data_IF_104867771274
#
_entry.id   IF_104867771274
#
_cell.length_a   1.000
_cell.length_b   1.000
_cell.length_c   1.000
_cell.angle_alpha   90.00
_cell.angle_beta   90.00
_cell.angle_gamma   90.00
#
_symmetry.space_group_name_H-M   'P 1'
#
loop_
_entity.id
_entity.type
_entity.pdbx_description
1 polymer ?
#
# COMPACT_ATOMS: atom_id res chain seq x y z
N UNK A 1 9.01 -21.90 -11.37
CA UNK A 1 7.37 -21.81 -11.87
C UNK A 1 6.87 -20.50 -11.87
N UNK A 2 5.55 -20.73 -12.73
CA UNK A 2 4.82 -19.50 -12.55
C UNK A 2 4.51 -18.56 -11.61
N UNK A 3 4.04 -19.57 -10.55
CA UNK A 3 3.88 -19.25 -9.44
C UNK A 3 4.76 -18.53 -8.43
N UNK A 4 6.14 -18.84 -8.32
CA UNK A 4 7.27 -17.91 -8.02
C UNK A 4 7.15 -15.77 -8.88
N UNK A 5 6.88 -16.56 -9.84
CA UNK A 5 6.87 -15.14 -10.51
C UNK A 5 5.25 -14.42 -9.97
N UNK A 6 4.42 -14.76 -9.68
CA UNK A 6 2.86 -14.21 -9.42
C UNK A 6 3.43 -13.90 -7.80
N UNK A 7 4.22 -14.51 -7.18
CA UNK A 7 4.38 -13.82 -5.52
C UNK A 7 5.46 -13.11 -5.52
N UNK A 8 6.23 -12.90 -6.10
CA UNK A 8 7.05 -11.76 -6.43
C UNK A 8 6.59 -10.76 -7.01
N UNK A 9 5.63 -10.66 -8.26
CA UNK A 9 4.71 -9.85 -8.88
C UNK A 9 3.88 -8.77 -7.53
N UNK A 10 3.53 -9.74 -6.63
CA UNK A 10 2.66 -9.40 -5.72
C UNK A 10 3.14 -8.61 -4.75
N UNK A 11 4.42 -8.97 -4.10
CA UNK A 11 5.33 -8.41 -3.26
C UNK A 11 5.66 -6.99 -3.92
N UNK A 12 5.71 -6.75 -5.26
CA UNK A 12 6.50 -5.71 -5.78
C UNK A 12 5.53 -4.69 -6.02
N UNK A 13 4.32 -5.25 -6.53
CA UNK A 13 3.12 -4.68 -6.24
C UNK A 13 3.18 -4.17 -5.06
N UNK A 14 2.64 -4.37 -3.46
CA UNK A 14 2.71 -4.32 -2.18
C UNK A 14 3.10 -3.11 -2.07
N UNK A 15 4.93 -3.46 -1.88
CA UNK A 15 5.84 -2.10 -1.87
C UNK A 15 5.51 -1.10 -2.54
N UNK A 16 5.52 -1.25 -4.10
CA UNK A 16 5.48 0.22 -4.69
C UNK A 16 3.65 1.04 -4.73
N UNK A 17 2.84 -0.19 -4.10
CA UNK A 17 1.52 1.04 -3.62
C UNK A 17 1.97 1.27 -2.24
N UNK A 18 2.03 0.73 -1.23
CA UNK A 18 2.83 1.33 0.29
C UNK A 18 3.07 2.07 -0.30
N UNK A 19 4.49 2.33 -0.69
CA UNK A 19 5.66 3.39 -0.72
C UNK A 19 5.15 4.54 -1.36
N UNK A 20 4.20 4.43 -2.83
CA UNK A 20 3.66 5.57 -3.48
C UNK A 20 2.74 6.42 -2.57
N UNK A 21 1.83 5.78 -1.26
CA UNK A 21 0.98 6.64 -0.55
C UNK A 21 1.80 6.70 0.04
N UNK A 22 2.66 6.16 0.70
CA UNK A 22 3.63 6.93 2.43
C UNK A 22 4.23 8.45 1.54
N UNK A 23 4.70 7.99 0.57
CA UNK A 23 5.22 9.43 -0.25
C UNK A 23 4.57 10.43 0.06
N UNK A 24 3.62 10.34 -1.24
CA UNK A 24 2.10 10.87 -1.50
C UNK A 24 1.65 11.60 0.05
N UNK A 25 1.39 10.92 0.93
CA UNK A 25 1.05 11.51 2.15
C UNK A 25 2.10 12.56 2.85
N UNK A 26 3.67 12.32 2.97
CA UNK A 26 4.50 13.11 3.45
C UNK A 26 4.35 14.12 2.86
N UNK A 27 4.52 14.59 1.30
CA UNK A 27 4.30 15.48 0.58
C UNK A 27 3.06 16.80 0.93
N UNK A 28 1.60 15.43 0.93
CA UNK A 28 0.40 16.41 1.54
C UNK A 28 0.58 17.13 2.47
N UNK A 29 1.42 16.43 3.40
CA UNK A 29 1.26 16.83 4.78
C UNK A 29 2.36 18.12 4.80
N UNK A 30 3.26 17.89 4.27
CA UNK A 30 4.53 19.01 4.22
C UNK A 30 3.94 20.11 3.22
N UNK A 31 3.09 20.37 2.30
CA UNK A 31 1.85 20.82 1.76
C UNK A 31 1.12 22.02 2.36
N UNK A 32 0.37 20.85 3.42
CA UNK A 32 -0.97 21.37 4.37
C UNK A 32 0.10 22.07 5.42
N UNK A 33 0.87 22.26 5.66
CA UNK A 33 2.10 23.00 6.49
C UNK A 33 2.39 23.97 6.37
N UNK A 34 3.05 24.27 4.73
CA UNK A 34 3.70 25.35 4.43
C UNK A 34 2.39 26.18 3.93
N UNK A 35 1.29 25.64 3.03
CA UNK A 35 0.08 26.88 2.44
C UNK A 35 -0.91 26.81 4.18
N UNK A 36 -0.30 26.41 5.09
CA UNK A 36 -1.73 26.59 6.35
C UNK A 36 -3.07 26.15 6.06
N UNK A 37 -3.10 25.13 5.09
CA UNK A 37 -4.36 25.12 4.73
C UNK A 37 -4.48 23.35 5.18
N UNK A 38 -5.22 23.51 6.36
CA UNK A 38 -5.47 22.08 7.13
C UNK A 38 -6.63 21.10 6.76
N UNK A 39 -7.38 21.90 5.66
CA UNK A 39 -8.15 21.05 4.76
C UNK A 39 -7.16 19.64 3.75
N UNK A 40 -5.81 19.88 3.57
CA UNK A 40 -4.93 19.06 3.03
C UNK A 40 -4.17 17.50 3.63
N UNK A 41 -4.94 18.11 5.33
CA UNK A 41 -4.85 16.75 6.42
C UNK A 41 -6.23 15.30 5.87
N UNK A 42 -6.75 15.72 5.04
CA UNK A 42 -7.78 14.64 4.51
C UNK A 42 -7.51 13.68 3.70
N UNK A 43 -6.43 14.23 2.38
CA UNK A 43 -5.99 13.19 1.13
C UNK A 43 -4.70 12.30 2.23
N UNK A 44 -4.22 13.34 3.35
CA UNK A 44 -2.98 12.79 3.98
C UNK A 44 -3.73 11.29 4.72
N UNK A 45 -4.94 11.37 5.44
CA UNK A 45 -5.28 10.40 6.08
C UNK A 45 -5.91 9.17 5.23
N UNK A 46 -6.61 9.66 3.91
CA UNK A 46 -7.08 8.95 3.20
C UNK A 46 -5.82 7.88 2.57
N UNK A 47 -4.95 8.67 2.20
CA UNK A 47 -3.69 8.02 1.66
C UNK A 47 -2.52 6.89 2.39
N UNK A 48 -2.99 7.50 3.50
CA UNK A 48 -2.44 6.04 5.06
C UNK A 48 -3.98 5.02 5.42
N UNK A 49 -4.83 5.22 5.22
CA UNK A 49 -6.17 4.19 5.20
C UNK A 49 -5.57 3.39 3.86
N UNK A 50 -5.41 4.08 2.35
CA UNK A 50 -5.32 3.20 1.56
C UNK A 50 -4.04 2.39 1.80
N UNK A 51 -3.11 2.99 2.22
CA UNK A 51 -1.71 2.15 2.37
C UNK A 51 -1.80 0.88 3.49
N UNK A 52 -2.62 0.78 4.89
CA UNK A 52 -3.11 -0.03 5.83
C UNK A 52 -4.23 -1.14 5.19
N UNK A 53 -5.06 -0.83 4.20
CA UNK A 53 -6.19 -1.63 3.26
C UNK A 53 -5.06 -2.22 2.18
N UNK A 54 -4.44 -2.15 1.50
CA UNK A 54 -3.08 -2.83 0.79
C UNK A 54 -3.01 -3.73 1.48
N UNK A 55 -2.16 -3.21 2.41
CA UNK A 55 -1.45 -4.22 3.48
C UNK A 55 -2.17 -5.92 3.94
N UNK A 56 -3.72 -5.20 4.26
CA UNK A 56 -4.79 -6.54 4.83
C UNK A 56 -5.02 -7.40 3.18
N UNK A 57 -5.13 -6.95 2.15
CA UNK A 57 -5.44 -6.96 0.91
C UNK A 57 -4.55 -7.74 0.56
N UNK A 58 -3.39 -7.95 0.48
CA UNK A 58 -2.03 -8.22 0.28
C UNK A 58 -1.86 -9.45 1.22
N UNK A 59 -2.06 -9.43 2.23
CA UNK A 59 -2.14 -10.44 3.70
C UNK A 59 -3.09 -11.40 3.02
N UNK A 60 -3.95 -10.85 2.58
CA UNK A 60 -5.40 -12.27 2.29
C UNK A 60 -5.20 -12.83 1.60
N UNK A 61 -4.63 -12.07 0.34
CA UNK A 61 -4.40 -12.52 -1.46
C UNK A 61 -3.04 -13.53 -1.03
N UNK A 62 -1.62 -13.33 -0.23
CA UNK A 62 -0.53 -14.32 0.73
C UNK A 62 -1.39 -15.47 0.64
N UNK A 63 -2.49 -15.46 1.60
CA UNK A 63 -2.91 -16.69 2.69
C UNK A 63 -3.68 -17.45 1.62
N UNK A 64 -4.57 -16.93 0.50
CA UNK A 64 -5.54 -18.05 0.30
C UNK A 64 -4.26 -18.17 -0.79
N UNK A 65 -3.26 -17.86 -1.45
CA UNK A 65 -2.48 -18.78 -2.25
C UNK A 65 -1.46 -19.65 -1.55
N UNK A 66 -1.38 -19.46 0.00
CA UNK A 66 -0.69 -19.91 0.72
C UNK A 66 -1.43 -21.56 1.10
N UNK A 67 -2.59 -21.26 1.33
CA UNK A 67 -3.45 -22.38 1.82
C UNK A 67 -4.07 -22.92 0.73
N UNK A 68 -3.70 -22.52 -0.77
CA UNK A 68 -4.09 -23.49 -2.11
C UNK A 68 -2.46 -24.30 -2.12
N UNK A 69 -1.70 -24.28 -1.44
CA UNK A 69 -0.77 -25.20 -1.69
C UNK A 69 0.54 -24.50 -2.82
N UNK A 70 -0.06 -23.13 -3.44
CA UNK A 70 0.39 -22.69 -4.54
C UNK A 70 2.34 -22.32 -3.74
N UNK A 71 2.14 -21.57 -2.46
CA UNK A 71 3.12 -21.11 -1.37
C UNK A 71 3.05 -21.99 -0.38
N UNK A 72 4.65 -22.53 -0.64
CA UNK A 72 4.88 -23.24 0.54
C UNK A 72 5.40 -22.48 2.20
#
# INVERSE_FOLDING_TARGET
MPEDKLLRDLNKSKIYIIGANSIASIVFALVAFYLKNYWLIIPVVLLIITSVSAVIFYKKIENKYRDSGIIK
#
